data_IF_280364305852
#
_entry.id   IF_280364305852
#
_cell.length_a   1.000
_cell.length_b   1.000
_cell.length_c   1.000
_cell.angle_alpha   90.00
_cell.angle_beta   90.00
_cell.angle_gamma   90.00
#
_symmetry.space_group_name_H-M   'P 1'
#
loop_
_entity.id
_entity.type
_entity.pdbx_description
1 polymer ?
#
# COMPACT_ATOMS: atom_id res chain seq x y z
N UNK A 1 7.21 11.04 -26.46
CA UNK A 1 8.66 10.00 -26.77
C UNK A 1 9.10 9.42 -25.62
N UNK A 2 8.26 8.05 -25.37
CA UNK A 2 8.77 7.19 -24.05
C UNK A 2 9.77 5.96 -24.14
N UNK A 3 10.65 5.24 -24.00
CA UNK A 3 10.75 4.16 -23.58
C UNK A 3 11.67 3.40 -25.07
N UNK A 4 12.98 4.12 -24.67
CA UNK A 4 14.39 4.06 -25.82
C UNK A 4 13.48 3.86 -27.17
N UNK A 5 12.92 5.10 -27.46
CA UNK A 5 12.50 5.19 -29.55
C UNK A 5 11.59 3.80 -29.67
N UNK A 6 10.26 3.92 -28.53
CA UNK A 6 10.01 2.37 -29.01
C UNK A 6 10.39 1.40 -28.96
N UNK A 7 11.61 0.48 -28.36
CA UNK A 7 12.26 -0.33 -28.55
C UNK A 7 11.48 -1.49 -27.68
N UNK A 8 11.65 -0.60 -26.40
CA UNK A 8 10.04 -1.34 -25.40
C UNK A 8 9.16 -1.29 -25.59
N UNK A 9 8.04 -2.81 -25.55
CA UNK A 9 6.99 -3.26 -25.30
C UNK A 9 6.94 -3.71 -24.54
N UNK A 10 5.92 -2.85 -23.55
CA UNK A 10 5.77 -2.75 -22.45
C UNK A 10 4.39 -3.77 -22.22
N UNK A 11 3.90 -4.48 -20.98
CA UNK A 11 2.85 -5.32 -21.13
C UNK A 11 1.41 -4.52 -21.09
N UNK A 12 0.99 -5.38 -21.04
CA UNK A 12 -0.72 -4.70 -21.18
C UNK A 12 -1.34 -4.06 -19.35
N UNK A 13 -1.56 -2.88 -19.65
CA UNK A 13 -2.24 -2.46 -18.08
C UNK A 13 -3.16 -3.64 -17.96
N UNK A 14 -3.27 -4.14 -16.92
CA UNK A 14 -4.13 -4.74 -16.64
C UNK A 14 -5.28 -3.83 -15.75
N UNK A 15 -7.10 -4.12 -16.39
CA UNK A 15 -7.88 -3.27 -15.43
C UNK A 15 -7.81 -3.67 -13.92
N UNK A 16 -8.23 -2.11 -12.94
CA UNK A 16 -8.43 -2.22 -11.63
C UNK A 16 -9.21 -3.06 -11.20
N UNK A 17 -9.39 -3.96 -10.16
CA UNK A 17 -10.40 -4.79 -9.55
C UNK A 17 -11.62 -3.94 -9.41
N UNK A 18 -13.00 -3.93 -9.24
CA UNK A 18 -13.81 -3.42 -8.14
C UNK A 18 -13.01 -3.25 -6.74
N UNK A 19 -13.81 -2.19 -6.12
CA UNK A 19 -14.73 -1.15 -6.49
C UNK A 19 -13.60 -0.13 -7.42
N UNK A 20 -12.29 -0.04 -7.62
CA UNK A 20 -11.74 1.13 -7.76
C UNK A 20 -11.71 1.39 -9.53
N UNK A 21 -12.02 0.11 -10.32
CA UNK A 21 -12.02 0.77 -11.80
C UNK A 21 -13.86 1.32 -11.90
N UNK A 22 -14.34 1.14 -10.79
CA UNK A 22 -15.80 2.45 -11.05
C UNK A 22 -15.32 3.71 -10.41
N UNK A 23 -14.70 3.64 -9.71
CA UNK A 23 -13.98 4.64 -9.51
C UNK A 23 -12.91 5.70 -10.25
N UNK A 24 -11.86 5.23 -10.76
CA UNK A 24 -11.40 6.06 -11.92
C UNK A 24 -11.77 7.04 -13.10
N UNK A 25 -13.16 6.74 -13.30
CA UNK A 25 -13.30 7.51 -14.53
C UNK A 25 -13.39 8.83 -14.26
N UNK A 26 -14.39 9.60 -12.80
CA UNK A 26 -14.54 10.69 -13.08
C UNK A 26 -16.07 11.10 -13.19
N UNK A 27 -16.52 9.82 -13.93
CA UNK A 27 -17.99 10.22 -14.05
C UNK A 27 -19.00 10.12 -12.93
N UNK A 28 -18.83 9.83 -12.28
CA UNK A 28 -19.91 9.97 -11.16
C UNK A 28 -19.75 10.79 -10.04
N UNK A 29 -20.66 11.15 -8.85
CA UNK A 29 -20.19 12.17 -7.83
C UNK A 29 -19.22 10.98 -7.18
N UNK A 30 -19.47 9.77 -6.67
CA UNK A 30 -18.51 8.95 -5.70
C UNK A 30 -17.08 8.80 -6.74
N UNK A 31 -17.54 8.71 -7.61
CA UNK A 31 -15.99 8.49 -8.39
C UNK A 31 -14.97 10.30 -8.84
N UNK A 32 -15.84 10.86 -8.60
CA UNK A 32 -15.07 12.18 -8.15
C UNK A 32 -14.60 12.78 -6.82
N UNK A 33 -15.64 12.37 -5.71
CA UNK A 33 -15.15 12.24 -4.46
C UNK A 33 -13.87 11.60 -4.13
N UNK A 34 -13.91 10.22 -4.96
CA UNK A 34 -12.83 9.60 -4.40
C UNK A 34 -11.19 10.20 -4.71
N UNK A 35 -11.28 10.93 -6.64
CA UNK A 35 -9.94 11.00 -7.08
C UNK A 35 -9.95 12.76 -6.24
N UNK A 36 -10.79 13.31 -5.82
CA UNK A 36 -10.32 14.43 -4.82
C UNK A 36 -9.82 14.24 -3.65
N UNK A 37 -10.03 13.08 -2.84
CA UNK A 37 -9.48 12.45 -1.70
C UNK A 37 -8.36 11.28 -1.99
N UNK A 38 -8.40 11.26 -3.15
CA UNK A 38 -7.51 9.55 -3.32
C UNK A 38 -6.14 9.24 -2.21
N UNK A 39 -5.29 10.76 -2.23
CA UNK A 39 -4.34 10.82 -1.44
C UNK A 39 -4.63 10.79 0.08
N UNK A 40 -5.96 11.12 0.60
CA UNK A 40 -6.22 10.76 2.36
C UNK A 40 -6.76 9.49 1.98
N UNK A 41 -7.11 8.69 1.19
CA UNK A 41 -8.07 7.52 1.49
C UNK A 41 -6.19 6.43 1.23
N UNK A 42 -5.41 6.88 0.65
CA UNK A 42 -3.90 5.82 0.48
C UNK A 42 -3.45 6.43 1.89
N UNK A 43 -3.42 7.81 2.29
CA UNK A 43 -3.27 8.05 3.60
C UNK A 43 -3.38 6.81 4.74
N UNK A 44 -4.93 6.57 4.68
CA UNK A 44 -5.66 5.85 5.80
C UNK A 44 -5.11 4.66 5.84
N UNK A 45 -4.80 4.05 5.00
CA UNK A 45 -3.96 2.83 4.85
C UNK A 45 -2.48 2.80 4.73
N UNK A 46 -1.78 4.21 5.35
CA UNK A 46 -0.18 4.10 5.80
C UNK A 46 0.13 4.28 6.74
N UNK A 47 -0.93 3.30 7.62
CA UNK A 47 -0.49 3.02 9.03
C UNK A 47 0.94 1.82 9.05
N UNK A 48 1.87 1.82 9.76
CA UNK A 48 3.22 0.98 9.75
C UNK A 48 2.80 0.56 11.19
N UNK A 49 2.66 -0.14 11.19
CA UNK A 49 2.88 -1.16 12.48
C UNK A 49 4.46 -1.68 12.62
N UNK A 50 5.30 -1.47 13.55
CA UNK A 50 6.83 -1.52 13.24
C UNK A 50 5.92 -3.40 13.62
N UNK A 51 6.21 -4.63 13.68
CA UNK A 51 5.80 -5.87 13.86
C UNK A 51 6.82 -6.38 14.54
N UNK A 52 7.52 -6.15 15.68
CA UNK A 52 8.39 -6.84 16.60
C UNK A 52 8.01 -8.46 16.60
N UNK A 53 8.87 -9.44 16.07
CA UNK A 53 8.04 -10.70 16.58
C UNK A 53 8.72 -11.49 18.01
N UNK A 54 9.39 -10.59 18.49
CA UNK A 54 9.99 -11.24 20.11
C UNK A 54 9.82 -9.79 20.78
N UNK A 55 9.24 -9.71 22.22
CA UNK A 55 9.86 -8.77 23.55
C UNK A 55 11.53 -9.10 23.48
N UNK A 56 11.91 -8.13 23.54
CA UNK A 56 13.77 -8.64 24.20
C UNK A 56 13.20 -7.51 25.50
N UNK A 57 13.07 -8.94 26.25
CA UNK A 57 12.88 -8.67 27.85
C UNK A 57 14.70 -9.04 28.10
N UNK A 58 15.72 -8.04 27.79
CA UNK A 58 16.88 -8.22 28.53
C UNK A 58 17.26 -7.58 29.95
N UNK A 59 17.30 -7.22 30.85
CA UNK A 59 17.34 -6.69 32.48
C UNK A 59 18.18 -5.84 32.18
N UNK A 60 18.07 -4.52 31.98
CA UNK A 60 18.99 -3.46 31.67
C UNK A 60 19.12 -2.87 30.10
N UNK A 61 18.29 -3.49 29.15
CA UNK A 61 18.09 -3.20 27.91
C UNK A 61 17.32 -2.30 27.74
N UNK A 62 17.15 -1.16 26.95
CA UNK A 62 15.94 -0.51 25.98
C UNK A 62 15.72 -0.68 24.83
N UNK A 63 15.10 -1.24 24.58
CA UNK A 63 14.38 -1.47 22.83
C UNK A 63 14.38 -0.25 22.44
N UNK A 64 14.99 0.87 22.55
CA UNK A 64 14.38 2.06 21.22
C UNK A 64 15.39 1.86 20.21
N UNK A 65 14.79 1.73 19.27
CA UNK A 65 15.16 1.98 17.89
C UNK A 65 15.04 3.31 17.49
N UNK A 66 15.83 3.55 16.74
CA UNK A 66 15.49 4.81 16.20
C UNK A 66 15.48 5.43 14.83
N UNK A 67 14.18 5.09 14.06
CA UNK A 67 14.39 5.67 12.22
C UNK A 67 14.31 7.00 12.13
N UNK A 68 15.49 7.17 11.11
CA UNK A 68 15.54 8.28 10.66
C UNK A 68 14.94 8.03 8.75
N UNK A 69 14.44 9.22 8.04
CA UNK A 69 13.44 9.19 7.15
C UNK A 69 12.37 8.78 7.41
N UNK A 70 11.19 9.21 5.95
CA UNK A 70 10.20 8.54 5.99
C UNK A 70 9.89 7.26 5.73
N UNK A 71 9.21 6.73 6.86
CA UNK A 71 8.37 5.36 6.66
C UNK A 71 7.50 4.58 5.80
N UNK A 72 7.47 3.98 4.58
CA UNK A 72 7.51 3.76 4.17
C UNK A 72 6.21 2.08 4.24
N UNK A 73 5.04 2.09 3.89
CA UNK A 73 4.19 0.59 4.05
C UNK A 73 4.51 0.30 3.12
N UNK A 74 5.16 -0.92 2.84
CA UNK A 74 5.19 -2.03 1.49
C UNK A 74 3.78 -2.79 1.60
N UNK A 75 3.05 -2.09 1.15
CA UNK A 75 1.36 -3.43 1.37
C UNK A 75 1.54 -4.80 0.42
N UNK A 76 1.63 -5.60 1.23
CA UNK A 76 1.16 -6.60 1.31
C UNK A 76 -0.42 -6.93 0.25
N UNK A 77 -0.29 -7.91 -0.27
CA UNK A 77 -1.44 -8.70 -0.77
C UNK A 77 -2.92 -8.28 0.14
N UNK A 78 -4.31 -7.83 -0.32
CA UNK A 78 -5.23 -7.20 0.44
C UNK A 78 -6.02 -8.58 0.88
N UNK A 79 -5.51 -10.00 0.31
CA UNK A 79 -6.16 -11.40 0.64
C UNK A 79 -4.83 -12.02 1.07
N UNK A 80 -5.01 -12.69 2.58
CA UNK A 80 -3.65 -13.64 2.34
C UNK A 80 -4.07 -14.84 1.29
N UNK A 81 -2.80 -15.28 1.00
CA UNK A 81 -2.65 -16.70 0.57
C UNK A 81 -3.61 -17.59 0.90
N UNK A 82 -4.13 -18.32 -0.02
CA UNK A 82 -4.87 -19.87 0.69
C UNK A 82 -4.05 -20.86 1.98
N UNK A 83 -4.59 -20.83 2.83
CA UNK A 83 -4.57 -21.44 4.54
C UNK A 83 -3.62 -20.03 5.12
N UNK A 84 -3.33 -18.99 4.83
CA UNK A 84 -3.15 -18.38 5.76
C UNK A 84 -4.10 -17.70 6.68
N UNK A 85 -4.03 -17.27 7.81
CA UNK A 85 -5.25 -16.30 8.35
C UNK A 85 -4.49 -14.84 7.72
N UNK A 86 -5.81 -14.10 8.39
CA UNK A 86 -5.27 -12.73 8.03
C UNK A 86 -4.47 -12.24 8.61
N UNK A 87 -3.39 -11.69 8.02
CA UNK A 87 -2.60 -11.08 9.05
C UNK A 87 -2.94 -9.64 9.10
N UNK A 88 -3.73 -8.80 9.66
CA UNK A 88 -4.08 -7.23 9.95
C UNK A 88 -2.86 -6.61 10.91
N UNK A 89 -2.38 -5.26 10.70
CA UNK A 89 -1.38 -5.05 11.54
C UNK A 89 -2.21 -4.76 12.89
#
# INVERSE_FOLDING_TARGET
>A
MCCSGGKVKLPELQLPPEPLKSLMPGTTPESQHFLDNIGKYNSCFQMTSFGMPAKVSDSGFMPTFRVQGQIYHRGGFLLPPSNEEHKFL
#
